data_IF_135759418859
#
_entry.id   IF_135759418859
#
_cell.length_a   1.000
_cell.length_b   1.000
_cell.length_c   1.000
_cell.angle_alpha   90.00
_cell.angle_beta   90.00
_cell.angle_gamma   90.00
#
_symmetry.space_group_name_H-M   'P 1'
#
loop_
_entity.id
_entity.type
_entity.pdbx_description
1 polymer ?
#
# COMPACT_ATOMS: atom_id res chain seq x y z
N UNK A 1 -9.88 11.91 -17.94
CA UNK A 1 -11.27 11.57 -17.05
C UNK A 1 -11.19 12.20 -16.06
N UNK A 2 -11.86 13.71 -15.43
CA UNK A 2 -12.14 14.10 -14.21
C UNK A 2 -11.89 13.35 -12.97
N UNK A 3 -11.17 12.85 -11.83
CA UNK A 3 -11.57 11.61 -11.05
C UNK A 3 -12.28 12.89 -9.45
N UNK A 4 -12.12 14.28 -9.39
CA UNK A 4 -13.06 15.09 -8.63
C UNK A 4 -12.14 15.17 -7.51
N UNK A 5 -10.86 14.93 -7.65
CA UNK A 5 -9.99 14.48 -6.46
C UNK A 5 -9.22 16.00 -6.13
N UNK A 6 -9.53 17.13 -6.46
CA UNK A 6 -9.35 18.43 -6.33
C UNK A 6 -9.65 19.35 -5.00
N UNK A 7 -8.41 19.08 -4.20
CA UNK A 7 -8.81 19.89 -2.55
C UNK A 7 -8.99 19.22 -1.34
N UNK A 8 -9.38 17.45 -2.13
CA UNK A 8 -9.39 16.44 -1.13
C UNK A 8 -7.81 16.15 -0.49
N UNK A 9 -7.97 16.08 1.15
CA UNK A 9 -6.80 15.52 1.82
C UNK A 9 -6.60 14.28 2.13
N UNK A 10 -5.33 13.67 1.02
CA UNK A 10 -4.98 12.30 0.90
C UNK A 10 -3.59 12.05 2.23
N UNK A 11 -4.20 11.15 2.67
CA UNK A 11 -2.34 10.63 3.37
C UNK A 11 -2.33 9.18 3.39
N UNK A 12 -1.28 9.32 2.53
CA UNK A 12 -0.61 7.96 2.41
C UNK A 12 0.48 7.17 3.25
N UNK A 13 0.64 6.69 3.70
CA UNK A 13 1.43 6.14 4.68
C UNK A 13 2.90 5.10 3.72
N UNK A 14 4.07 5.06 4.18
CA UNK A 14 4.96 4.71 3.53
C UNK A 14 5.13 4.73 2.47
N UNK A 15 5.07 6.49 2.18
CA UNK A 15 5.23 6.89 0.56
C UNK A 15 5.90 7.42 0.32
N UNK A 16 7.67 7.32 0.84
CA UNK A 16 9.14 7.84 0.61
C UNK A 16 9.27 7.28 -0.70
N UNK A 17 8.87 5.99 -1.20
CA UNK A 17 9.38 4.98 -2.10
C UNK A 17 8.66 4.09 -2.81
N UNK A 18 8.76 3.60 -3.82
CA UNK A 18 7.73 2.38 -4.32
C UNK A 18 6.33 3.16 -4.74
N UNK A 19 5.06 1.69 -3.78
CA UNK A 19 4.05 2.08 -4.83
C UNK A 19 3.40 3.39 -3.47
N UNK A 20 3.85 3.19 -2.92
CA UNK A 20 3.59 4.88 -1.97
C UNK A 20 3.56 6.02 -2.50
N UNK A 21 4.96 5.82 -3.19
CA UNK A 21 5.47 7.26 -3.55
C UNK A 21 4.49 7.20 -5.25
N UNK A 22 3.87 6.21 -5.61
CA UNK A 22 3.73 6.24 -6.56
C UNK A 22 2.18 6.86 -7.15
N UNK A 23 1.44 6.57 -5.68
CA UNK A 23 -0.10 6.43 -5.35
C UNK A 23 -0.08 8.24 -4.84
N UNK A 24 0.94 8.32 -3.69
CA UNK A 24 0.90 9.81 -3.71
C UNK A 24 1.39 11.17 -4.72
N UNK A 25 2.28 10.80 -6.25
CA UNK A 25 2.53 11.14 -7.05
C UNK A 25 1.00 11.48 -7.82
N UNK A 26 0.13 10.34 -8.11
CA UNK A 26 -0.79 10.22 -8.63
C UNK A 26 -2.42 11.04 -8.09
N UNK A 27 -2.39 11.24 -7.00
CA UNK A 27 -3.50 11.50 -6.13
C UNK A 27 -2.92 13.06 -6.25
N UNK A 28 -1.39 13.84 -6.19
CA UNK A 28 -1.13 15.14 -6.11
C UNK A 28 -1.54 15.50 -8.06
N UNK A 29 -1.58 14.87 -8.83
CA UNK A 29 -1.83 15.41 -10.18
C UNK A 29 -2.83 15.13 -10.45
N UNK A 30 -3.93 14.66 -9.73
CA UNK A 30 -5.25 14.92 -9.92
C UNK A 30 -5.87 16.38 -8.87
N UNK A 31 -4.94 16.90 -8.33
CA UNK A 31 -5.37 18.22 -7.50
C UNK A 31 -5.38 17.60 -5.90
N UNK A 32 -5.24 16.74 -5.52
CA UNK A 32 -5.26 16.09 -3.94
C UNK A 32 -4.31 17.34 -3.17
N UNK A 33 -4.83 17.41 -1.88
CA UNK A 33 -3.45 18.11 -1.19
C UNK A 33 -3.04 16.99 -0.41
N UNK A 34 -1.78 16.22 -0.90
CA UNK A 34 -1.03 15.03 -0.23
C UNK A 34 -0.18 15.47 0.82
N UNK A 35 -0.71 13.99 2.19
CA UNK A 35 0.70 14.18 2.94
C UNK A 35 0.88 12.91 2.41
N UNK A 36 2.87 12.25 2.83
CA UNK A 36 3.55 11.49 2.76
C UNK A 36 4.20 11.23 4.27
N UNK A 37 3.91 10.21 4.09
CA UNK A 37 4.86 9.23 5.60
C UNK A 37 6.13 8.70 5.37
N UNK A 38 6.93 8.93 6.35
CA UNK A 38 8.08 7.50 6.38
C UNK A 38 8.70 7.57 7.71
N UNK A 39 9.72 6.71 7.70
CA UNK A 39 9.75 6.41 9.39
C UNK A 39 11.10 8.04 9.67
N UNK A 40 12.00 8.01 8.89
CA UNK A 40 13.22 9.38 9.20
C UNK A 40 12.86 10.85 7.94
N UNK A 41 13.34 11.47 9.26
CA UNK A 41 13.06 12.94 8.28
C UNK A 41 13.72 12.99 7.28
N UNK A 42 15.17 12.95 7.05
CA UNK A 42 15.95 12.81 6.11
C UNK A 42 15.38 11.83 4.27
N UNK A 43 14.60 10.92 4.77
CA UNK A 43 13.66 10.04 3.63
C UNK A 43 12.85 10.51 3.02
N UNK A 44 11.63 11.55 4.28
CA UNK A 44 10.58 12.20 4.00
C UNK A 44 10.95 13.22 3.57
N UNK A 45 12.45 14.42 3.27
CA UNK A 45 12.77 15.38 3.31
C UNK A 45 13.45 15.36 1.74
N UNK A 46 14.06 14.30 1.18
CA UNK A 46 14.35 13.36 -0.12
C UNK A 46 13.18 12.89 -1.01
N UNK A 47 12.13 12.66 -0.53
CA UNK A 47 10.88 12.14 -0.84
C UNK A 47 10.38 13.60 -1.57
N UNK A 48 9.97 14.65 -0.99
CA UNK A 48 9.69 16.28 -1.45
C UNK A 48 10.18 17.23 -2.34
N UNK A 49 11.92 16.51 -1.89
CA UNK A 49 12.36 17.10 -3.33
C UNK A 49 11.86 16.43 -4.65
N UNK A 50 12.02 15.31 -4.24
CA UNK A 50 11.54 14.41 -5.53
C UNK A 50 9.90 15.24 -6.36
N UNK A 51 9.15 14.86 -5.30
CA UNK A 51 7.74 15.35 -5.13
C UNK A 51 7.44 16.39 -6.05
N UNK A 52 8.83 17.53 -5.66
CA UNK A 52 8.80 18.66 -6.44
C UNK A 52 8.87 18.94 -8.16
N UNK A 53 9.93 18.17 -8.69
CA UNK A 53 10.04 17.64 -9.53
C UNK A 53 8.78 16.49 -10.38
N UNK A 54 8.60 16.18 -9.91
CA UNK A 54 7.15 15.33 -10.67
C UNK A 54 6.16 15.70 -10.70
N UNK A 55 5.48 16.35 -10.02
CA UNK A 55 4.18 17.68 -9.85
C UNK A 55 4.44 18.67 -9.17
N UNK A 56 5.33 19.19 -9.93
CA UNK A 56 5.33 21.24 -9.90
C UNK A 56 4.45 21.94 -9.56
N UNK A 57 4.67 22.40 -8.40
CA UNK A 57 3.34 23.23 -7.52
C UNK A 57 2.53 22.36 -6.80
N UNK A 58 2.10 20.96 -7.03
CA UNK A 58 1.52 20.22 -6.33
C UNK A 58 1.72 20.41 -4.79
N UNK A 59 0.29 20.35 -3.97
CA UNK A 59 0.22 20.77 -2.48
C UNK A 59 0.96 19.16 -1.72
N UNK A 60 1.93 18.92 -1.35
CA UNK A 60 2.36 18.33 -0.96
C UNK A 60 2.97 18.42 0.27
N UNK A 61 3.00 17.51 1.57
CA UNK A 61 3.79 17.85 2.41
C UNK A 61 4.21 16.71 3.43
N UNK A 62 5.14 16.66 4.11
CA UNK A 62 5.65 15.29 4.79
C UNK A 62 5.90 14.95 6.47
N UNK A 63 5.37 14.18 7.19
CA UNK A 63 5.34 13.92 8.22
C UNK A 63 6.55 12.12 8.23
N UNK A 64 7.51 12.78 9.49
CA UNK A 64 7.69 11.88 9.76
C UNK A 64 7.41 11.04 10.90
N UNK A 65 7.13 9.66 10.85
CA UNK A 65 6.87 9.04 12.00
C UNK A 65 7.18 7.58 11.51
N UNK A 66 7.36 6.78 13.06
CA UNK A 66 7.45 4.84 12.57
C UNK A 66 6.01 4.36 12.76
N UNK A 67 5.23 4.05 11.56
CA UNK A 67 3.76 3.32 11.86
C UNK A 67 4.12 1.67 12.49
N UNK A 68 4.88 1.37 12.57
CA UNK A 68 5.42 0.08 13.16
C UNK A 68 4.99 0.03 14.95
N UNK A 69 4.71 1.23 15.06
CA UNK A 69 4.63 1.35 16.36
C UNK A 69 3.14 2.36 17.02
N UNK A 70 2.74 1.91 17.80
CA UNK A 70 1.62 2.87 18.75
C UNK A 70 1.87 4.30 18.53
N UNK A 71 2.76 4.43 19.26
CA UNK A 71 3.71 5.70 19.56
C UNK A 71 3.75 6.45 18.14
N UNK A 72 4.02 5.96 17.57
CA UNK A 72 4.41 6.51 15.70
C UNK A 72 3.26 6.87 15.04
N UNK A 73 2.15 5.90 15.03
CA UNK A 73 0.92 6.22 14.77
C UNK A 73 0.04 7.59 15.53
N UNK A 74 0.14 7.58 16.74
CA UNK A 74 0.16 9.07 18.02
C UNK A 74 0.52 10.15 17.18
N UNK A 75 1.65 10.67 17.38
CA UNK A 75 2.49 11.63 16.03
C UNK A 75 2.02 11.87 14.72
N UNK A 76 1.90 10.58 14.18
CA UNK A 76 1.35 11.06 12.97
C UNK A 76 -0.23 11.51 12.95
N UNK A 77 -1.12 11.47 13.98
CA UNK A 77 -2.20 11.99 14.15
C UNK A 77 -2.30 13.39 14.58
N UNK A 78 -1.41 13.55 15.70
CA UNK A 78 -1.48 14.57 16.28
C UNK A 78 -1.06 15.82 15.06
N UNK A 79 -0.46 15.50 14.74
CA UNK A 79 0.47 15.98 13.26
C UNK A 79 -0.93 16.29 11.92
N UNK A 80 -1.66 15.27 11.60
CA UNK A 80 -2.45 15.58 10.84
C UNK A 80 -3.86 14.70 11.67
N UNK A 81 -4.69 16.15 11.98
CA UNK A 81 -5.59 15.21 12.68
C UNK A 81 -6.88 14.62 11.92
N UNK A 82 -7.10 15.20 10.75
CA UNK A 82 -8.09 14.71 9.70
C UNK A 82 -8.02 14.95 8.25
N UNK A 83 -8.50 13.57 8.03
CA UNK A 83 -8.24 13.56 6.01
C UNK A 83 -9.15 13.02 6.03
N UNK A 84 -9.64 13.08 4.29
CA UNK A 84 -10.34 12.59 3.30
C UNK A 84 -10.52 11.64 3.00
N UNK A 85 -9.16 11.07 2.49
CA UNK A 85 -8.01 9.72 2.16
C UNK A 85 -7.57 9.03 2.73
N UNK A 86 -7.48 8.12 3.19
CA UNK A 86 -6.28 7.07 3.95
C UNK A 86 -5.93 6.20 2.87
N UNK A 87 -4.97 6.04 2.50
CA UNK A 87 -3.84 5.07 1.75
C UNK A 87 -2.84 4.25 2.90
N UNK A 88 -3.43 2.90 3.31
CA UNK A 88 -2.67 2.22 5.12
C UNK A 88 -1.90 1.29 3.49
N UNK A 89 -0.54 2.02 2.69
CA UNK A 89 0.11 1.52 2.38
C UNK A 89 1.31 0.89 3.02
N UNK A 90 1.63 0.87 4.63
CA UNK A 90 2.56 0.97 5.30
C UNK A 90 3.18 -0.87 5.17
N UNK A 91 4.26 -1.51 4.86
CA UNK A 91 4.44 -2.51 5.12
C UNK A 91 6.13 -2.92 4.35
N UNK A 92 6.11 -4.17 5.41
CA UNK A 92 7.55 -5.03 5.10
C UNK A 92 7.17 -6.05 4.48
N UNK A 93 8.07 -7.26 4.31
CA UNK A 93 8.25 -7.77 3.32
C UNK A 93 9.77 -8.91 3.27
N UNK A 94 9.99 -9.85 4.24
CA UNK A 94 11.22 -10.56 4.05
C UNK A 94 10.93 -11.72 3.69
N UNK A 95 11.76 -12.66 2.83
CA UNK A 95 11.85 -14.27 2.29
C UNK A 95 12.70 -14.62 3.77
N UNK A 96 11.88 -15.80 4.15
CA UNK A 96 12.38 -16.61 5.32
C UNK A 96 11.77 -17.95 5.20
N UNK A 97 12.70 -19.08 5.14
CA UNK A 97 11.93 -20.59 5.35
C UNK A 97 11.10 -20.57 6.74
N UNK A 98 9.59 -21.34 7.06
CA UNK A 98 8.99 -21.13 7.65
C UNK A 98 9.80 -21.30 9.04
N UNK A 99 10.33 -22.66 9.27
CA UNK A 99 10.76 -23.34 10.54
C UNK A 99 11.72 -22.42 11.43
N UNK A 100 12.54 -21.32 10.05
CA UNK A 100 13.34 -20.41 10.89
C UNK A 100 13.04 -18.87 11.31
N UNK A 101 11.39 -18.96 10.69
CA UNK A 101 10.42 -17.85 11.43
C UNK A 101 10.13 -17.53 13.05
N UNK A 102 11.19 -16.80 14.09
CA UNK A 102 10.87 -16.76 15.37
C UNK A 102 9.26 -16.02 15.60
N UNK A 103 8.76 -16.49 16.72
CA UNK A 103 7.84 -15.89 16.94
C UNK A 103 7.73 -14.01 17.06
N UNK A 104 9.00 -13.69 17.31
CA UNK A 104 8.88 -12.12 17.28
C UNK A 104 8.72 -11.45 15.85
N UNK A 105 9.04 -11.88 15.07
CA UNK A 105 8.87 -11.90 13.15
C UNK A 105 7.70 -11.62 12.81
N UNK A 106 6.70 -12.77 13.41
CA UNK A 106 5.41 -12.96 13.50
C UNK A 106 4.27 -12.02 14.02
N UNK A 107 4.50 -11.47 15.28
CA UNK A 107 4.34 -10.05 15.74
C UNK A 107 5.25 -8.74 15.24
N UNK A 108 6.52 -8.81 14.49
CA UNK A 108 6.63 -7.71 14.18
C UNK A 108 5.86 -7.24 13.04
N UNK A 109 5.50 -8.78 11.86
CA UNK A 109 4.77 -8.54 10.55
C UNK A 109 3.23 -7.46 11.03
N UNK A 110 2.74 -8.27 12.20
CA UNK A 110 1.28 -8.04 12.38
C UNK A 110 1.14 -6.64 12.59
N UNK A 111 2.10 -6.13 13.85
CA UNK A 111 2.20 -4.79 13.94
C UNK A 111 2.53 -3.63 13.08
N UNK A 112 3.07 -3.70 11.98
CA UNK A 112 3.99 -2.64 11.16
C UNK A 112 2.77 -3.29 10.26
N UNK A 113 2.39 -4.48 9.11
CA UNK A 113 1.58 -4.46 8.32
C UNK A 113 -0.26 -4.25 8.57
N UNK A 114 0.04 -4.95 9.85
CA UNK A 114 -1.96 -4.65 10.02
C UNK A 114 -2.05 -3.75 11.05
N UNK A 115 -1.51 -3.52 12.45
CA UNK A 115 -2.14 -2.67 13.32
C UNK A 115 -1.70 -1.04 13.21
N UNK A 116 -0.84 -0.77 12.13
CA UNK A 116 -0.73 0.34 11.56
C UNK A 116 -1.85 0.96 10.82
N UNK A 117 -2.65 0.20 10.24
CA UNK A 117 -3.46 0.43 9.16
C UNK A 117 -5.07 0.47 9.84
N UNK A 118 -4.69 -0.15 10.90
CA UNK A 118 -5.99 -0.54 12.11
C UNK A 118 -6.26 0.83 12.84
N UNK A 119 -4.89 1.64 13.65
CA UNK A 119 -4.78 2.68 14.46
C UNK A 119 -5.33 3.65 14.16
N UNK A 120 -4.67 3.83 12.38
CA UNK A 120 -5.00 5.22 11.63
C UNK A 120 -6.69 4.77 10.97
N UNK A 121 -7.04 3.99 10.70
CA UNK A 121 -8.61 3.96 10.13
C UNK A 121 -9.45 3.98 11.59
N UNK A 122 -8.79 3.29 12.77
CA UNK A 122 -10.09 3.74 14.12
C UNK A 122 -9.50 4.95 14.42
N UNK A 123 -8.40 5.91 13.98
CA UNK A 123 -8.60 7.53 14.35
C UNK A 123 -9.55 8.11 13.15
N UNK A 124 -9.70 7.83 12.42
CA UNK A 124 -10.09 9.04 10.78
C UNK A 124 -11.26 8.61 10.72
N UNK A 125 -12.22 7.37 10.82
CA UNK A 125 -12.89 7.01 10.10
C UNK A 125 -14.25 7.83 10.63
N UNK A 126 -14.44 7.96 12.28
CA UNK A 126 -14.91 8.45 12.74
C UNK A 126 -15.99 10.11 12.19
N UNK A 127 -14.76 11.03 11.68
CA UNK A 127 -14.93 11.97 11.35
C UNK A 127 -15.36 11.77 9.97
N UNK A 128 -14.93 10.66 9.11
CA UNK A 128 -15.39 10.36 8.00
C UNK A 128 -16.73 10.21 7.72
N UNK A 129 -17.08 9.50 8.42
CA UNK A 129 -18.71 9.32 8.64
C UNK A 129 -19.49 10.01 9.02
N UNK A 130 -19.13 11.42 9.94
CA UNK A 130 -19.81 12.52 10.38
C UNK A 130 -19.69 13.12 9.32
N UNK A 131 -18.95 13.34 8.55
CA UNK A 131 -19.25 14.13 7.23
C UNK A 131 -19.69 13.53 5.73
N UNK A 132 -19.87 12.20 6.04
CA UNK A 132 -20.82 11.27 5.15
C UNK A 132 -19.99 11.15 4.02
N UNK A 133 -18.62 11.35 3.77
CA UNK A 133 -17.73 11.04 2.72
C UNK A 133 -15.96 10.67 3.39
N UNK A 134 -15.69 9.60 3.10
CA UNK A 134 -14.25 8.76 3.00
C UNK A 134 -13.84 8.32 1.74
N UNK A 135 -12.51 7.66 2.09
CA UNK A 135 -12.19 6.57 1.59
C UNK A 135 -10.76 6.56 2.18
N UNK A 136 -11.13 5.19 2.40
CA UNK A 136 -10.09 4.53 2.83
C UNK A 136 -9.68 3.28 2.31
N UNK A 137 -8.38 2.81 1.96
CA UNK A 137 -7.38 1.72 1.01
C UNK A 137 -6.97 1.22 1.60
N UNK A 138 -6.87 -0.58 1.59
CA UNK A 138 -5.60 -0.84 2.30
C UNK A 138 -4.51 -1.54 1.38
N UNK A 139 -3.66 -1.44 1.06
CA UNK A 139 -2.56 -1.66 -0.15
C UNK A 139 -1.79 -3.30 1.01
N UNK A 140 -2.92 -4.58 0.21
CA UNK A 140 -2.67 -5.54 0.31
C UNK A 140 -1.58 -6.40 -0.48
N UNK A 141 -1.97 -7.45 -1.11
CA UNK A 141 -0.97 -8.45 -2.37
C UNK A 141 -1.62 -9.37 -2.57
N UNK A 142 -1.35 -10.21 -3.41
CA UNK A 142 -1.60 -10.94 -4.00
C UNK A 142 -1.42 -12.40 -2.87
N UNK A 143 -0.41 -11.96 -2.64
CA UNK A 143 0.13 -12.98 -0.85
C UNK A 143 -1.22 -13.38 0.10
N UNK A 144 -2.14 -12.42 -0.15
CA UNK A 144 -3.22 -12.31 1.04
C UNK A 144 -3.93 -13.56 0.42
N UNK A 145 -4.06 -13.79 -1.22
CA UNK A 145 -5.30 -14.46 -1.55
C UNK A 145 -4.53 -16.18 -1.54
N UNK A 146 -2.81 -15.86 -2.03
CA UNK A 146 -2.57 -17.30 -2.33
C UNK A 146 -1.18 -16.79 -1.81
N UNK A 147 -0.81 -16.85 -0.35
CA UNK A 147 0.51 -16.71 0.64
C UNK A 147 1.32 -17.63 -0.30
N UNK A 148 2.98 -17.12 0.11
CA UNK A 148 4.32 -17.79 -0.83
C UNK A 148 4.28 -18.56 0.25
N UNK A 149 5.24 -19.47 0.20
CA UNK A 149 5.55 -20.60 1.01
C UNK A 149 6.90 -19.89 1.41
N UNK A 150 7.58 -19.20 0.47
CA UNK A 150 8.98 -18.57 0.82
C UNK A 150 8.36 -17.15 1.82
N UNK A 151 7.17 -16.76 2.64
CA UNK A 151 6.87 -15.85 3.23
C UNK A 151 5.69 -15.77 3.74
N UNK A 152 5.20 -17.08 4.82
CA UNK A 152 4.11 -17.41 4.98
C UNK A 152 3.63 -16.28 5.74
N UNK A 153 4.53 -16.00 6.98
CA UNK A 153 4.37 -14.78 7.97
C UNK A 153 4.00 -13.30 7.16
N UNK A 154 4.42 -12.83 6.28
CA UNK A 154 3.69 -11.93 4.70
C UNK A 154 2.76 -12.12 4.54
N UNK A 155 2.28 -13.34 3.94
CA UNK A 155 1.01 -13.76 3.15
C UNK A 155 0.20 -13.24 4.53
N UNK A 156 0.31 -14.37 5.59
CA UNK A 156 -0.83 -14.05 6.87
C UNK A 156 -1.14 -12.73 6.75
N UNK A 157 -0.26 -11.80 7.18
CA UNK A 157 -0.37 -10.46 7.45
C UNK A 157 -1.39 -9.72 6.60
N UNK A 158 -0.97 -10.01 5.32
CA UNK A 158 -1.78 -9.37 4.04
C UNK A 158 -3.02 -9.69 3.89
N UNK A 159 -3.40 -11.51 4.10
CA UNK A 159 -4.71 -11.71 4.47
C UNK A 159 -5.46 -11.27 5.59
N UNK A 160 -5.11 -10.66 6.21
CA UNK A 160 -5.35 -10.23 7.79
C UNK A 160 -5.85 -8.70 7.31
N UNK A 161 -4.66 -8.15 6.63
CA UNK A 161 -5.79 -6.29 5.98
C UNK A 161 -6.67 -7.04 5.13
N UNK A 162 -6.87 -7.59 4.03
CA UNK A 162 -8.55 -8.03 3.62
C UNK A 162 -9.43 -8.21 4.58
N UNK A 163 -9.39 -9.06 5.52
CA UNK A 163 -10.22 -9.46 6.63
C UNK A 163 -10.64 -7.72 7.20
N UNK A 164 -9.82 -7.26 7.98
CA UNK A 164 -9.82 -6.04 8.35
C UNK A 164 -10.70 -4.84 7.75
N UNK A 165 -10.07 -4.77 6.49
CA UNK A 165 -10.68 -4.06 5.40
C UNK A 165 -12.17 -4.52 5.29
N UNK A 166 -12.65 -5.31 5.47
CA UNK A 166 -13.68 -5.86 4.48
C UNK A 166 -14.97 -5.66 6.14
N UNK A 167 -14.23 -6.17 7.06
CA UNK A 167 -15.00 -5.87 8.41
C UNK A 167 -15.29 -4.33 8.45
N UNK A 168 -14.45 -3.48 8.49
CA UNK A 168 -14.61 -1.82 8.50
C UNK A 168 -15.54 -1.39 7.43
N UNK A 169 -15.59 -1.79 6.41
CA UNK A 169 -16.38 -2.22 5.42
C UNK A 169 -18.52 -2.10 5.91
N UNK A 170 -18.48 -3.39 6.47
CA UNK A 170 -19.71 -3.38 7.09
C UNK A 170 -19.95 -2.24 7.86
N UNK A 171 -18.90 -1.85 8.67
CA UNK A 171 -19.31 -0.81 9.81
C UNK A 171 -19.79 0.79 9.11
N UNK A 172 -19.77 0.91 7.80
CA UNK A 172 -20.08 2.07 6.86
C UNK A 172 -21.10 1.76 6.22
N UNK A 173 -22.23 0.81 6.45
CA UNK A 173 -23.75 1.13 5.81
C UNK A 173 -24.34 1.65 5.90
N UNK A 174 -24.94 2.76 5.26
CA UNK A 174 -25.84 3.85 5.04
C UNK A 174 -24.95 4.98 5.23
N UNK A 175 -23.46 4.87 5.02
CA UNK A 175 -22.45 6.21 4.97
C UNK A 175 -21.94 6.76 3.78
N UNK A 176 -21.88 7.33 3.41
CA UNK A 176 -21.17 8.10 2.09
C UNK A 176 -19.36 7.32 2.12
N UNK A 177 -19.07 6.72 3.02
CA UNK A 177 -17.41 6.27 3.13
C UNK A 177 -17.26 4.95 2.44
N UNK A 178 -15.80 5.09 1.57
CA UNK A 178 -15.62 2.96 1.12
C UNK A 178 -14.65 2.75 1.57
N UNK A 179 -14.34 1.32 1.99
CA UNK A 179 -12.93 0.73 2.69
C UNK A 179 -13.43 -0.73 1.34
N UNK A 180 -11.68 -0.30 0.84
CA UNK A 180 -11.03 -1.65 -0.13
C UNK A 180 -10.00 -1.90 0.04
N UNK A 181 -9.61 -2.54 -0.49
CA UNK A 181 -7.92 -3.26 -0.54
C UNK A 181 -7.93 -3.27 -1.80
N UNK A 182 -6.31 -3.01 -2.28
CA UNK A 182 -5.89 -3.29 -3.14
C UNK A 182 -4.72 -4.04 -3.75
N UNK A 183 -4.79 -4.83 -4.11
CA UNK A 183 -4.44 -6.35 -4.02
C UNK A 183 -2.99 -5.92 -5.27
N UNK A 184 -1.40 -5.39 -4.99
CA UNK A 184 -0.78 -5.54 -6.34
C UNK A 184 0.21 -6.65 -6.19
N UNK A 185 0.31 -7.52 -7.08
CA UNK A 185 1.56 -8.48 -7.45
C UNK A 185 3.10 -8.05 -7.99
N UNK A 186 3.93 -8.87 -7.95
CA UNK A 186 5.48 -8.02 -7.96
C UNK A 186 6.05 -7.31 -8.60
N UNK A 187 5.95 -5.89 -8.01
CA UNK A 187 6.02 -4.76 -8.45
C UNK A 187 7.21 -4.09 -8.21
N UNK A 188 7.95 -3.26 -9.33
CA UNK A 188 9.09 -2.87 -9.56
C UNK A 188 9.33 -1.81 -8.98
N UNK A 189 9.77 -1.86 -7.69
CA UNK A 189 10.29 -1.01 -6.34
C UNK A 189 11.50 -0.83 -6.23
N UNK A 190 12.29 0.00 -5.31
CA UNK A 190 13.09 0.06 -4.82
C UNK A 190 13.95 -0.81 -4.41
N UNK A 191 12.79 -1.33 -3.28
CA UNK A 191 13.33 -2.61 -2.50
C UNK A 191 13.13 -3.89 -3.33
N UNK A 192 12.10 -3.81 -4.67
CA UNK A 192 12.25 -4.78 -5.13
C UNK A 192 13.66 -5.31 -6.05
N UNK A 193 13.90 -4.39 -6.64
CA UNK A 193 14.96 -3.93 -7.27
C UNK A 193 16.29 -4.83 -6.16
N UNK A 194 16.39 -3.88 -5.16
CA UNK A 194 18.03 -4.75 -4.21
C UNK A 194 17.46 -6.21 -3.85
N UNK A 195 16.23 -6.96 -4.32
CA UNK A 195 16.24 -8.38 -4.02
C UNK A 195 16.48 -9.14 -5.50
N UNK A 196 16.41 -8.27 -6.28
CA UNK A 196 17.02 -9.40 -7.63
C UNK A 196 17.81 -8.89 -7.65
N UNK A 197 18.66 -7.88 -7.16
CA UNK A 197 20.19 -7.34 -7.39
C UNK A 197 20.98 -8.77 -6.30
N UNK A 198 20.35 -9.06 -5.37
CA UNK A 198 21.16 -9.99 -4.56
C UNK A 198 20.67 -11.64 -5.04
N UNK A 199 19.56 -11.27 -5.68
CA UNK A 199 19.15 -13.27 -5.92
C UNK A 199 20.12 -12.99 -7.01
N UNK A 200 20.10 -12.32 -8.36
CA UNK A 200 21.38 -12.59 -9.20
C UNK A 200 22.76 -12.54 -9.13
N UNK A 201 23.41 -11.72 -7.83
CA UNK A 201 24.75 -12.29 -7.38
C UNK A 201 24.66 -13.81 -6.48
N UNK A 202 23.70 -14.05 -6.00
CA UNK A 202 23.67 -15.59 -5.42
C UNK A 202 23.77 -16.40 -6.86
N UNK A 203 23.19 -16.17 -7.57
CA UNK A 203 22.86 -17.38 -8.81
C UNK A 203 23.74 -17.37 -9.78
N UNK A 204 24.59 -16.52 -9.94
CA UNK A 204 25.58 -15.92 -11.13
C UNK A 204 25.07 -15.36 -12.25
N UNK A 205 23.53 -15.16 -12.10
CA UNK A 205 22.70 -14.51 -13.46
C UNK A 205 23.25 -12.84 -13.47
N UNK A 206 22.38 -12.32 -14.47
CA UNK A 206 22.10 -10.87 -14.73
C UNK A 206 20.68 -10.78 -13.92
N UNK A 207 20.26 -9.76 -13.86
CA UNK A 207 19.11 -9.34 -12.88
C UNK A 207 17.75 -9.54 -13.79
N UNK A 208 17.87 -9.43 -15.26
CA UNK A 208 17.14 -9.80 -16.02
C UNK A 208 16.86 -11.82 -16.25
N UNK A 209 17.83 -12.36 -15.71
CA UNK A 209 17.62 -13.51 -15.94
C UNK A 209 17.10 -14.30 -14.89
N UNK A 210 17.34 -13.31 -13.61
CA UNK A 210 17.10 -13.82 -12.43
C UNK A 210 15.29 -13.21 -11.94
N UNK A 211 14.99 -11.87 -12.85
CA UNK A 211 13.27 -12.11 -12.87
C UNK A 211 12.66 -13.15 -14.01
N UNK A 212 13.30 -13.18 -15.10
CA UNK A 212 13.02 -14.23 -15.61
C UNK A 212 12.70 -15.78 -15.08
N UNK A 213 13.65 -16.06 -14.53
CA UNK A 213 13.49 -17.37 -13.73
C UNK A 213 12.16 -17.04 -11.75
N UNK A 214 12.37 -15.71 -12.14
CA UNK A 214 11.38 -15.79 -10.67
C UNK A 214 9.77 -15.94 -11.24
N UNK A 215 9.62 -15.44 -12.59
CA UNK A 215 8.20 -15.98 -13.20
C UNK A 215 8.13 -17.26 -13.34
N UNK A 216 9.10 -18.01 -13.77
CA UNK A 216 8.91 -19.25 -14.43
C UNK A 216 8.83 -20.36 -13.16
N UNK A 217 9.57 -19.99 -12.04
CA UNK A 217 9.57 -20.76 -10.59
C UNK A 217 8.71 -19.92 -9.52
N UNK A 218 8.74 -18.91 -9.28
CA UNK A 218 8.17 -18.61 -7.80
C UNK A 218 6.46 -17.82 -8.10
N UNK A 219 6.64 -17.74 -9.67
CA UNK A 219 5.20 -17.14 -9.87
C UNK A 219 5.04 -17.72 -11.18
N UNK A 220 4.40 -18.66 -11.43
CA UNK A 220 4.19 -19.33 -12.68
C UNK A 220 2.93 -19.18 -13.46
N UNK A 221 2.28 -18.46 -12.90
CA UNK A 221 -0.02 -18.31 -12.50
C UNK A 221 0.31 -17.07 -13.25
N UNK A 222 1.40 -15.91 -13.17
CA UNK A 222 1.43 -14.50 -13.84
C UNK A 222 0.95 -14.78 -15.08
N UNK A 223 -0.01 -14.24 -15.86
CA UNK A 223 -0.22 -13.70 -17.05
C UNK A 223 0.78 -12.87 -17.78
N UNK A 224 0.93 -11.92 -17.07
CA UNK A 224 1.85 -10.98 -17.50
C UNK A 224 3.45 -10.85 -17.85
N UNK A 225 4.05 -12.22 -17.07
CA UNK A 225 5.50 -12.44 -17.07
C UNK A 225 6.16 -11.30 -16.79
N UNK A 226 5.96 -10.18 -16.22
CA UNK A 226 6.79 -9.14 -15.78
C UNK A 226 6.69 -8.72 -14.66
N UNK A 227 7.40 -7.30 -13.93
CA UNK A 227 7.13 -7.06 -12.95
C UNK A 227 6.26 -5.71 -12.83
N UNK A 228 5.35 -5.30 -12.05
CA UNK A 228 3.79 -4.24 -12.42
C UNK A 228 4.85 -3.26 -12.10
N UNK A 229 4.99 -1.98 -13.01
CA UNK A 229 4.95 -0.60 -12.70
C UNK A 229 3.84 -0.33 -11.36
N UNK A 230 5.15 0.75 -10.59
CA UNK A 230 3.97 0.98 -9.39
C UNK A 230 2.95 2.35 -9.65
N UNK A 231 2.91 2.76 -11.25
CA UNK A 231 2.33 3.69 -11.38
C UNK A 231 0.64 3.14 -12.31
N UNK A 232 1.08 1.61 -12.14
CA UNK A 232 -0.33 0.71 -12.77
C UNK A 232 -0.80 0.54 -11.25
N UNK A 233 -0.55 0.59 -10.43
CA UNK A 233 -0.98 0.39 -8.84
C UNK A 233 -2.01 1.56 -8.75
N UNK A 234 -0.82 2.55 -8.60
CA UNK A 234 -1.32 3.99 -8.40
C UNK A 234 -2.39 4.35 -9.26
N UNK A 235 -2.68 4.18 -10.29
CA UNK A 235 -3.87 4.46 -11.32
C UNK A 235 -5.23 3.58 -10.55
N UNK A 236 -4.92 2.60 -10.06
CA UNK A 236 -6.49 1.55 -9.55
C UNK A 236 -6.63 2.18 -8.26
N UNK A 237 -5.44 2.56 -7.54
CA UNK A 237 -5.86 3.41 -5.98
C UNK A 237 -6.22 4.64 -6.49
N UNK A 238 -6.07 5.38 -7.40
CA UNK A 238 -6.55 7.14 -7.53
C UNK A 238 -8.07 6.62 -7.96
N UNK A 239 -8.39 5.82 -8.88
CA UNK A 239 -9.95 5.64 -9.18
C UNK A 239 -10.74 5.17 -7.91
N UNK A 240 -10.11 4.22 -7.10
CA UNK A 240 -10.63 3.80 -5.80
C UNK A 240 -10.92 4.91 -4.78
N UNK A 241 -10.01 6.16 -4.94
CA UNK A 241 -10.31 7.18 -4.25
C UNK A 241 -11.16 7.88 -4.57
N UNK A 242 -11.46 8.09 -5.62
CA UNK A 242 -12.60 8.97 -6.46
C UNK A 242 -13.94 9.00 -5.82
N UNK A 243 -14.50 9.82 -5.63
CA UNK A 243 -16.11 9.64 -6.07
C UNK A 243 -17.23 9.24 -6.98
N UNK A 244 -16.39 8.77 -8.13
CA UNK A 244 -16.50 7.89 -9.20
C UNK A 244 -16.80 6.42 -9.18
N UNK A 245 -15.89 6.30 -7.85
CA UNK A 245 -15.95 4.55 -7.84
C UNK A 245 -17.01 4.63 -6.07
N UNK A 246 -17.90 5.21 -5.79
CA UNK A 246 -18.60 5.16 -4.73
C UNK A 246 -19.72 3.66 -4.77
N UNK A 247 -19.74 3.30 -5.79
CA UNK A 247 -20.42 1.85 -5.82
C UNK A 247 -19.64 0.75 -5.37
N UNK A 248 -17.93 1.14 -5.12
CA UNK A 248 -16.76 -0.10 -5.17
C UNK A 248 -16.19 0.40 -3.64
N UNK A 249 -17.26 -0.77 -3.06
CA UNK A 249 -16.94 -0.49 -1.68
C UNK A 249 -16.90 -2.17 -1.05
N UNK A 250 -16.12 -2.77 0.30
CA UNK A 250 -15.64 -3.48 0.59
C UNK A 250 -15.24 -4.87 -0.26
N UNK A 251 -14.83 -3.90 -1.75
CA UNK A 251 -13.91 -4.94 -2.44
C UNK A 251 -12.33 -5.31 -2.56
N UNK A 252 -12.28 -6.38 -2.66
CA UNK A 252 -10.42 -7.07 -3.06
C UNK A 252 -9.84 -6.69 -4.36
N UNK A 253 -9.59 -5.98 -4.70
CA UNK A 253 -9.25 -5.17 -6.29
C UNK A 253 -8.15 -5.31 -6.85
N UNK A 254 -7.65 -5.84 -7.86
CA UNK A 254 -6.55 -6.93 -7.84
C UNK A 254 -6.08 -6.29 -9.10
N UNK A 255 -4.48 -5.86 -8.47
CA UNK A 255 -3.53 -5.39 -9.98
C UNK A 255 -2.50 -6.21 -10.03
N UNK A 256 -2.43 -7.49 -10.12
CA UNK A 256 -1.14 -8.81 -9.45
C UNK A 256 -0.76 -9.49 -11.05
N UNK A 257 -1.11 -9.05 -11.87
CA UNK A 257 -1.05 -9.74 -13.33
C UNK A 257 -1.13 -11.15 -13.48
N UNK A 258 -2.79 -11.40 -13.09
CA UNK A 258 -2.96 -12.61 -13.10
C UNK A 258 -2.30 -14.06 -12.17
N UNK A 259 -1.40 -13.29 -11.33
CA UNK A 259 -1.39 -14.77 -10.49
C UNK A 259 -2.49 -15.53 -9.58
N UNK A 260 -2.78 -14.59 -9.12
CA UNK A 260 -4.37 -15.26 -8.53
C UNK A 260 -5.02 -15.67 -9.39
N UNK A 261 -5.61 -17.49 -9.27
CA UNK A 261 -6.05 -18.37 -10.33
C UNK A 261 -7.43 -18.01 -10.20
N UNK A 262 -8.31 -17.62 -9.14
CA UNK A 262 -9.74 -17.39 -9.06
C UNK A 262 -9.75 -16.25 -10.09
N UNK A 263 -11.24 -16.53 -10.04
CA UNK A 263 -12.13 -15.38 -11.14
C UNK A 263 -12.49 -14.07 -9.85
N UNK A 264 -12.64 -14.34 -8.62
CA UNK A 264 -13.11 -13.42 -7.83
C UNK A 264 -12.30 -13.73 -6.69
#
# INVERSE_FOLDING_TARGET
>A
MDLQLAGKRALVTGSTAGIGFAIARSLAAEGADVIINGRGRAGVAAALERFEQAVPGGKVRGIAADLGTATGCEQLVEACPDVDILVNNMGIFDPKPFEEIPDEEWFHFFETNVMSGVRLTRHYLPAMKLRNWGRVVFISSESGICPPAEMVHYGMSKSAQLSVARGIAETCVGSGVTVNSVLPGPTRTEGVATFFARLAEEQGLSVEEAERAFFADARPTSIIKRLIDPAEVAAMVTYVCSPLSSATHGAALRVEGGVVRSMV
#
